data_IF_879524799200
#
_entry.id   IF_879524799200
#
_cell.length_a   1.000
_cell.length_b   1.000
_cell.length_c   1.000
_cell.angle_alpha   90.00
_cell.angle_beta   90.00
_cell.angle_gamma   90.00
#
_symmetry.space_group_name_H-M   'P 1'
#
loop_
_entity.id
_entity.type
_entity.pdbx_description
1 polymer ?
#
# COMPACT_ATOMS: atom_id res chain seq x y z
N UNK A 1 12.29 5.23 11.85
CA UNK A 1 10.97 5.34 11.75
C UNK A 1 10.06 6.36 12.38
N UNK A 2 10.88 6.84 13.44
CA UNK A 2 10.31 8.28 13.99
C UNK A 2 10.80 9.50 12.96
N UNK A 3 12.02 9.74 12.63
CA UNK A 3 12.39 10.29 11.60
C UNK A 3 11.35 10.20 10.46
N UNK A 4 10.76 9.35 9.97
CA UNK A 4 10.02 9.03 8.69
C UNK A 4 8.23 9.64 9.08
N UNK A 5 8.04 9.30 10.70
CA UNK A 5 6.85 9.76 11.07
C UNK A 5 6.94 11.54 11.31
N UNK A 6 8.15 12.35 11.88
CA UNK A 6 8.41 13.39 11.75
C UNK A 6 7.91 13.85 10.07
N UNK A 7 8.92 13.40 9.13
CA UNK A 7 9.03 14.07 7.89
C UNK A 7 7.42 14.01 7.28
N UNK A 8 7.06 12.94 7.20
CA UNK A 8 5.20 12.81 6.89
C UNK A 8 4.27 13.79 7.34
N UNK A 9 4.39 13.92 9.07
CA UNK A 9 3.39 15.59 9.91
C UNK A 9 3.45 16.73 9.11
N UNK A 10 5.34 16.82 8.65
CA UNK A 10 5.68 18.32 8.20
C UNK A 10 5.32 18.33 7.18
N UNK A 11 4.70 17.14 6.12
CA UNK A 11 4.07 17.47 4.74
C UNK A 11 2.90 17.36 4.61
N UNK A 12 2.25 16.88 5.53
CA UNK A 12 1.00 16.83 6.06
C UNK A 12 0.42 15.59 5.78
N UNK A 13 1.11 14.17 5.88
CA UNK A 13 0.58 13.06 5.91
C UNK A 13 0.43 12.80 6.66
N UNK A 14 -0.89 11.99 7.25
CA UNK A 14 -1.56 11.20 8.61
C UNK A 14 -1.68 9.65 8.09
N UNK A 15 -1.41 9.27 6.84
CA UNK A 15 -1.22 7.54 6.74
C UNK A 15 -0.09 7.08 6.66
N UNK A 16 0.35 6.16 7.50
CA UNK A 16 1.74 5.23 6.95
C UNK A 16 1.48 3.86 7.34
N UNK A 17 2.68 3.50 6.10
CA UNK A 17 2.64 2.10 5.90
C UNK A 17 3.53 1.31 6.54
N UNK A 18 3.59 1.28 7.29
CA UNK A 18 4.88 -0.26 7.83
C UNK A 18 4.37 -1.80 7.75
N UNK A 19 5.70 -2.23 7.19
CA UNK A 19 5.64 -3.52 7.49
C UNK A 19 6.46 -4.35 8.65
N UNK A 20 5.33 -4.43 9.41
CA UNK A 20 5.97 -5.13 11.09
C UNK A 20 6.35 -6.91 10.91
N UNK A 21 4.92 -7.23 9.74
CA UNK A 21 5.07 -8.75 9.30
C UNK A 21 5.56 -8.58 8.14
N UNK A 22 6.68 -9.10 7.42
CA UNK A 22 7.43 -9.18 5.99
C UNK A 22 7.04 -10.59 5.19
N UNK A 23 6.05 -10.76 4.31
CA UNK A 23 6.34 -12.14 3.60
C UNK A 23 7.53 -12.08 2.52
N UNK A 24 8.40 -12.93 2.72
CA UNK A 24 9.91 -13.00 1.76
C UNK A 24 9.89 -14.23 1.09
N UNK A 25 10.65 -14.35 0.01
CA UNK A 25 11.22 -15.27 -0.87
C UNK A 25 12.18 -16.24 -0.42
N UNK A 26 13.14 -15.62 0.38
CA UNK A 26 14.26 -15.97 0.92
C UNK A 26 13.38 -16.44 2.32
N UNK A 27 13.83 -17.41 3.00
CA UNK A 27 13.70 -17.42 4.49
C UNK A 27 15.04 -17.08 5.53
N UNK A 28 16.09 -16.47 4.70
CA UNK A 28 17.24 -15.93 5.81
C UNK A 28 16.86 -14.24 5.46
N UNK A 29 16.19 -13.35 4.70
CA UNK A 29 15.41 -11.95 4.63
C UNK A 29 14.89 -11.84 5.99
N UNK A 30 14.95 -10.14 6.37
CA UNK A 30 14.24 -9.96 7.27
C UNK A 30 12.45 -9.78 6.99
N UNK A 31 12.20 -10.45 8.19
CA UNK A 31 10.46 -10.97 8.26
C UNK A 31 9.92 -9.82 8.85
N UNK A 32 10.55 -8.85 9.48
CA UNK A 32 9.62 -7.63 10.22
C UNK A 32 9.53 -7.82 11.77
N UNK A 33 9.33 -7.28 12.31
CA UNK A 33 9.70 -7.00 14.02
C UNK A 33 8.50 -7.89 14.82
N UNK A 34 7.34 -8.13 13.93
CA UNK A 34 6.76 -8.84 14.65
C UNK A 34 6.04 -8.16 15.64
N UNK A 35 5.16 -8.63 16.41
CA UNK A 35 3.92 -7.60 17.14
C UNK A 35 4.78 -7.01 18.25
N UNK A 36 5.52 -7.08 18.68
CA UNK A 36 6.74 -5.69 19.94
C UNK A 36 6.76 -4.82 18.53
N UNK A 37 7.21 -4.86 17.30
CA UNK A 37 7.87 -3.93 16.58
C UNK A 37 6.06 -3.25 16.17
N UNK A 38 4.81 -3.88 16.20
CA UNK A 38 4.01 -3.27 15.90
C UNK A 38 3.10 -2.46 16.94
N UNK A 39 3.50 -2.70 18.42
CA UNK A 39 3.18 -2.59 19.67
C UNK A 39 3.63 -0.70 19.43
N UNK A 40 5.38 -0.81 19.41
CA UNK A 40 5.90 0.17 19.41
C UNK A 40 5.89 1.24 18.18
N UNK A 41 5.31 0.62 17.26
CA UNK A 41 4.77 1.62 15.79
C UNK A 41 3.90 2.08 16.18
N UNK A 42 3.08 1.42 16.74
CA UNK A 42 1.42 2.38 17.00
C UNK A 42 1.56 3.18 18.16
N UNK A 43 2.39 2.52 19.46
CA UNK A 43 2.57 4.00 20.29
C UNK A 43 3.27 5.34 19.45
N UNK A 44 4.54 5.09 19.05
CA UNK A 44 5.24 6.21 18.16
C UNK A 44 4.12 7.13 17.29
N UNK A 45 2.79 5.86 16.23
CA UNK A 45 2.36 6.91 15.42
C UNK A 45 1.26 7.26 15.98
N UNK A 46 0.31 7.05 17.58
CA UNK A 46 -0.52 7.86 18.04
C UNK A 46 -0.05 8.99 18.90
N UNK A 47 0.88 9.06 19.42
CA UNK A 47 1.82 10.15 19.57
C UNK A 47 2.11 11.80 17.97
N UNK A 48 1.44 11.21 17.18
CA UNK A 48 2.01 12.16 16.09
C UNK A 48 0.79 12.19 15.35
N UNK A 49 -0.33 11.63 15.74
CA UNK A 49 -2.09 12.02 15.18
C UNK A 49 -1.42 10.88 13.53
N UNK A 50 -1.13 10.11 13.58
CA UNK A 50 -0.18 9.35 12.03
C UNK A 50 -1.71 7.55 12.20
N UNK A 51 -2.44 7.72 11.50
CA UNK A 51 -3.31 6.33 10.86
C UNK A 51 -1.93 5.44 10.34
N UNK A 52 -2.57 3.90 10.89
CA UNK A 52 -1.36 2.87 10.46
C UNK A 52 -2.09 1.63 9.25
N UNK A 53 -0.70 1.80 8.28
CA UNK A 53 -1.28 0.45 7.24
C UNK A 53 -0.35 -0.46 7.90
N UNK A 54 -0.76 -1.69 7.94
CA UNK A 54 0.25 -2.62 7.71
C UNK A 54 -0.36 -4.27 7.38
N UNK A 55 0.47 -5.01 6.93
CA UNK A 55 0.45 -6.22 6.58
C UNK A 55 -0.36 -7.25 7.61
N UNK A 56 -1.13 -8.01 7.26
CA UNK A 56 -1.54 -9.40 8.20
C UNK A 56 -1.43 -10.19 7.34
N UNK A 57 -0.73 -11.86 7.38
CA UNK A 57 -0.40 -12.99 6.60
C UNK A 57 -1.27 -13.80 6.84
N UNK A 58 -1.78 -13.80 7.98
CA UNK A 58 -2.60 -15.27 8.60
C UNK A 58 -3.80 -14.49 9.49
N UNK A 59 -4.55 -15.45 9.75
CA UNK A 59 -5.62 -15.72 9.93
C UNK A 59 -5.74 -15.37 11.49
N UNK A 60 -4.70 -16.10 12.25
CA UNK A 60 -4.45 -15.77 13.83
C UNK A 60 -4.20 -14.28 14.66
N UNK A 61 -3.27 -13.79 13.15
CA UNK A 61 -3.12 -12.36 13.49
C UNK A 61 -4.60 -10.87 13.41
N UNK A 62 -5.41 -11.65 12.73
CA UNK A 62 -6.61 -10.57 12.54
C UNK A 62 -7.02 -9.93 14.41
N UNK A 63 -7.36 -10.83 14.81
CA UNK A 63 -7.60 -10.82 15.99
C UNK A 63 -6.23 -10.11 16.83
N UNK A 64 -5.62 -10.38 16.76
CA UNK A 64 -3.80 -9.69 17.42
C UNK A 64 -3.89 -8.43 17.66
N UNK A 65 -3.41 -8.40 16.06
CA UNK A 65 -3.81 -6.78 15.04
C UNK A 65 -4.11 -6.10 15.17
N UNK A 66 -5.65 -6.43 16.10
CA UNK A 66 -6.79 -5.88 15.58
C UNK A 66 -6.63 -4.23 16.52
N UNK A 67 -6.67 -4.25 17.72
CA UNK A 67 -6.27 -2.73 18.04
C UNK A 67 -4.71 -1.76 18.04
N UNK A 68 -4.30 -2.29 17.39
CA UNK A 68 -3.10 -2.06 16.81
C UNK A 68 -3.07 -1.01 15.14
N UNK A 69 -3.82 -1.68 14.47
CA UNK A 69 -4.02 -1.04 12.77
C UNK A 69 -4.64 0.14 12.71
N UNK A 70 -4.90 0.91 12.05
CA UNK A 70 -6.34 1.01 11.65
C UNK A 70 -6.65 0.51 10.28
N UNK A 71 -5.63 0.22 9.45
CA UNK A 71 -6.03 -0.25 8.15
C UNK A 71 -5.42 -1.90 7.98
N UNK A 72 -5.95 -2.84 8.15
CA UNK A 72 -5.27 -4.31 7.18
C UNK A 72 -5.02 -4.09 6.05
N UNK A 73 -3.66 -4.61 5.76
CA UNK A 73 -2.96 -4.83 4.34
C UNK A 73 -3.20 -6.15 3.70
N UNK A 74 -3.81 -6.91 2.95
CA UNK A 74 -3.78 -8.16 2.49
C UNK A 74 -2.46 -7.80 1.46
N UNK A 75 -1.23 -8.57 1.59
CA UNK A 75 -0.45 -8.28 -0.02
C UNK A 75 -0.63 -9.20 -1.02
N UNK A 76 -0.06 -8.96 -2.00
CA UNK A 76 0.08 -9.45 -3.17
C UNK A 76 0.15 -10.57 -3.32
N UNK A 77 0.77 -11.42 -2.60
CA UNK A 77 0.94 -12.55 -2.27
C UNK A 77 -0.03 -13.63 -1.43
N UNK A 78 -1.23 -12.66 -0.62
CA UNK A 78 -1.98 -13.12 -0.04
C UNK A 78 -3.67 -12.87 -0.57
N UNK A 79 -3.21 -12.44 -1.99
CA UNK A 79 -4.85 -11.80 -2.25
C UNK A 79 -5.95 -12.95 -2.64
N UNK A 80 -5.45 -13.87 -3.30
CA UNK A 80 -6.01 -15.17 -2.96
C UNK A 80 -6.10 -16.43 -1.53
N UNK A 81 -5.82 -15.87 -0.68
CA UNK A 81 -5.38 -16.62 0.65
C UNK A 81 -7.37 -16.50 1.09
N UNK A 82 -8.32 -16.90 0.64
CA UNK A 82 -9.51 -17.12 1.20
C UNK A 82 -10.15 -17.54 2.38
N UNK A 83 -9.49 -18.14 3.16
CA UNK A 83 -9.26 -18.05 4.56
C UNK A 83 -9.09 -16.86 5.40
N UNK A 84 -8.22 -15.92 5.20
CA UNK A 84 -7.79 -15.11 5.33
C UNK A 84 -8.84 -13.62 5.02
N UNK A 85 -9.28 -13.30 3.98
CA UNK A 85 -10.15 -12.94 3.52
C UNK A 85 -11.16 -12.77 3.92
N UNK A 86 -12.09 -14.21 4.65
CA UNK A 86 -12.93 -14.38 5.22
C UNK A 86 -13.18 -13.82 6.61
N UNK A 87 -11.98 -13.85 7.50
CA UNK A 87 -11.51 -13.45 8.82
C UNK A 87 -11.72 -12.03 8.59
N UNK A 88 -11.00 -11.41 7.71
CA UNK A 88 -11.21 -9.77 7.24
C UNK A 88 -12.46 -9.48 6.95
N UNK A 89 -13.34 -10.20 6.94
CA UNK A 89 -14.92 -10.19 6.79
C UNK A 89 -15.65 -9.66 7.64
N UNK A 90 -15.19 -10.20 8.75
CA UNK A 90 -15.80 -9.71 10.28
C UNK A 90 -15.24 -8.92 11.00
N UNK A 91 -14.11 -7.88 10.35
CA UNK A 91 -13.68 -6.95 11.15
C UNK A 91 -13.97 -5.49 10.39
N UNK A 92 -14.43 -4.90 11.67
CA UNK A 92 -14.89 -3.77 11.54
C UNK A 92 -13.76 -2.26 10.96
N UNK A 93 -12.51 -2.58 10.59
CA UNK A 93 -11.67 -2.03 10.16
C UNK A 93 -11.25 -2.06 8.40
N UNK A 94 -11.07 -1.10 7.94
CA UNK A 94 -10.63 -0.86 6.67
C UNK A 94 -9.55 -2.04 6.00
N UNK A 95 -9.93 -2.58 5.17
CA UNK A 95 -8.75 -3.55 4.65
C UNK A 95 -8.65 -3.10 3.52
N UNK A 96 -7.16 -3.09 2.83
CA UNK A 96 -6.70 -2.71 1.63
C UNK A 96 -5.95 -4.01 1.36
N UNK A 97 -6.54 -4.32 -0.10
CA UNK A 97 -6.23 -5.71 -1.27
C UNK A 97 -5.83 -4.88 -2.24
N UNK A 98 -3.83 -5.66 -2.07
CA UNK A 98 -3.32 -5.43 -3.14
C UNK A 98 -3.76 -6.35 -4.33
N UNK A 99 -3.78 -6.20 -5.62
CA UNK A 99 -3.75 -6.87 -6.95
C UNK A 99 -2.42 -8.09 -6.75
N UNK A 100 -2.75 -8.98 -6.76
CA UNK A 100 -1.73 -10.54 -6.93
C UNK A 100 -0.90 -10.12 -8.00
N UNK A 101 0.25 -10.89 -7.99
CA UNK A 101 1.49 -10.22 -8.90
C UNK A 101 1.20 -10.71 -10.04
N UNK A 102 0.45 -11.59 -10.70
CA UNK A 102 0.01 -12.52 -11.57
C UNK A 102 -1.69 -12.73 -11.54
N UNK A 103 -2.47 -11.44 -10.84
CA UNK A 103 -3.61 -11.19 -10.51
C UNK A 103 -4.35 -10.65 -11.47
N UNK A 104 -5.81 -11.16 -12.15
CA UNK A 104 -6.75 -10.01 -13.15
C UNK A 104 -7.39 -9.10 -12.23
N UNK A 105 -7.78 -8.14 -12.91
CA UNK A 105 -9.01 -7.75 -12.65
C UNK A 105 -10.41 -8.04 -11.79
N UNK A 106 -10.79 -9.16 -11.95
CA UNK A 106 -11.57 -10.01 -11.67
C UNK A 106 -11.15 -10.51 -10.46
N UNK A 107 -10.38 -11.20 -10.89
CA UNK A 107 -9.71 -11.96 -8.95
C UNK A 107 -9.63 -10.86 -7.82
N UNK A 108 -9.05 -9.40 -8.41
CA UNK A 108 -8.79 -8.77 -7.59
C UNK A 108 -10.61 -8.23 -6.84
N UNK A 109 -11.09 -7.96 -8.03
CA UNK A 109 -12.88 -7.69 -7.52
C UNK A 109 -13.08 -8.83 -6.34
N UNK A 110 -13.03 -10.35 -6.88
CA UNK A 110 -13.49 -11.29 -6.31
C UNK A 110 -12.90 -11.29 -5.11
N UNK A 111 -11.76 -10.89 -4.70
CA UNK A 111 -10.67 -11.04 -3.20
C UNK A 111 -11.69 -9.58 -2.49
N UNK A 112 -12.04 -9.19 -2.84
CA UNK A 112 -13.10 -7.77 -2.35
C UNK A 112 -14.11 -8.11 -2.16
N UNK A 113 -14.87 -9.24 -2.76
CA UNK A 113 -16.07 -9.82 -2.55
C UNK A 113 -16.12 -10.75 -1.45
N UNK A 114 -15.49 -11.30 -1.45
CA UNK A 114 -15.07 -12.21 0.02
C UNK A 114 -15.24 -11.55 1.06
N UNK A 115 -14.32 -10.49 1.27
CA UNK A 115 -14.33 -9.56 2.63
C UNK A 115 -15.48 -8.90 2.59
N UNK A 116 -16.41 -8.51 1.68
CA UNK A 116 -17.62 -7.48 1.24
C UNK A 116 -18.67 -8.68 1.82
N UNK A 117 -19.03 -9.74 1.32
CA UNK A 117 -20.14 -11.22 2.35
C UNK A 117 -19.47 -11.24 3.27
N UNK A 118 -18.86 -11.02 3.82
CA UNK A 118 -18.34 -10.82 5.54
C UNK A 118 -18.89 -9.97 6.28
N UNK A 119 -19.31 -9.03 5.30
CA UNK A 119 -20.18 -7.82 6.24
C UNK A 119 -19.13 -6.41 6.01
N UNK A 120 -18.14 -6.46 5.88
CA UNK A 120 -16.95 -5.51 6.25
C UNK A 120 -17.02 -4.67 4.58
N UNK A 121 -17.61 -3.65 4.29
CA UNK A 121 -17.44 -2.94 3.11
C UNK A 121 -16.79 -1.62 3.12
N UNK A 122 -15.23 -1.61 4.07
CA UNK A 122 -14.36 -0.50 4.30
C UNK A 122 -13.82 -0.80 3.04
N UNK A 123 -13.61 -1.80 2.41
CA UNK A 123 -12.36 -1.52 1.38
C UNK A 123 -11.65 -0.82 0.54
N UNK A 124 -10.56 -0.79 0.03
CA UNK A 124 -9.57 -0.41 -0.83
C UNK A 124 -8.69 -1.39 -1.90
N UNK A 125 -8.60 -0.45 -2.91
CA UNK A 125 -8.07 -1.66 -3.75
C UNK A 125 -6.47 -0.88 -4.29
N UNK A 126 -5.51 -1.86 -4.59
CA UNK A 126 -4.07 -1.55 -4.96
C UNK A 126 -3.54 -2.10 -5.70
N UNK A 127 -3.78 -1.18 -7.32
CA UNK A 127 -3.01 -1.58 -8.23
C UNK A 127 -1.36 -1.45 -7.69
N UNK A 128 -0.52 -2.60 -8.09
CA UNK A 128 1.16 -2.47 -7.39
C UNK A 128 1.86 -2.97 -8.62
N UNK A 129 1.41 -3.34 -9.68
CA UNK A 129 2.19 -4.01 -11.05
C UNK A 129 2.00 -5.54 -10.95
N UNK A 130 2.18 -5.62 -12.13
CA UNK A 130 1.93 -7.31 -12.70
C UNK A 130 2.90 -8.06 -13.41
N UNK A 131 3.30 -8.88 -12.99
CA UNK A 131 4.36 -10.15 -14.03
C UNK A 131 3.63 -9.51 -15.22
N UNK A 132 4.66 -9.27 -15.91
CA UNK A 132 4.89 -9.64 -17.79
C UNK A 132 6.17 -10.17 -18.42
N UNK A 133 6.05 -10.28 -19.62
CA UNK A 133 7.26 -10.58 -20.29
C UNK A 133 8.54 -9.54 -20.13
N UNK A 134 7.80 -8.17 -19.67
CA UNK A 134 9.03 -6.80 -19.46
C UNK A 134 9.76 -7.57 -18.47
N UNK A 135 11.16 -6.87 -18.31
CA UNK A 135 12.21 -7.54 -17.71
C UNK A 135 12.89 -6.02 -17.46
N UNK A 136 12.66 -4.86 -17.82
CA UNK A 136 13.30 -3.93 -17.56
C UNK A 136 12.84 -2.83 -16.36
N UNK A 137 11.74 -3.47 -15.97
CA UNK A 137 11.75 -3.00 -14.55
C UNK A 137 10.95 -4.07 -13.55
N UNK A 138 11.23 -3.97 -12.34
CA UNK A 138 10.52 -4.95 -11.51
C UNK A 138 9.08 -5.69 -11.69
N UNK A 139 8.06 -4.70 -12.00
CA UNK A 139 6.81 -5.41 -12.68
C UNK A 139 6.43 -4.42 -13.34
N UNK A 140 5.56 -4.60 -14.45
CA UNK A 140 4.70 -3.71 -15.43
C UNK A 140 3.47 -2.83 -14.37
N UNK A 141 3.56 -1.73 -14.05
CA UNK A 141 2.33 -1.15 -13.39
C UNK A 141 1.28 -0.72 -14.14
N UNK A 142 0.38 -1.52 -14.16
CA UNK A 142 -0.60 -1.68 -14.69
C UNK A 142 -1.45 -0.23 -14.58
N UNK A 143 -1.55 0.70 -15.09
CA UNK A 143 -2.34 2.01 -14.92
C UNK A 143 -4.04 2.10 -15.68
N UNK A 144 -4.03 0.73 -16.57
CA UNK A 144 -5.67 0.73 -17.08
C UNK A 144 -6.48 0.37 -16.08
N UNK A 145 -5.68 -0.41 -14.87
CA UNK A 145 -6.50 -0.76 -14.00
C UNK A 145 -7.25 0.01 -12.97
N UNK A 146 -6.67 0.99 -13.20
CA UNK A 146 -7.13 2.05 -12.11
C UNK A 146 -8.76 2.62 -13.03
N UNK A 147 -8.80 3.34 -14.38
CA UNK A 147 -10.12 3.72 -15.02
C UNK A 147 -11.21 2.41 -14.49
N UNK A 148 -10.52 0.87 -14.95
CA UNK A 148 -11.25 -0.32 -15.38
C UNK A 148 -12.23 -0.46 -14.04
N UNK A 149 -11.20 -0.18 -12.72
CA UNK A 149 -11.93 -0.26 -11.46
C UNK A 149 -12.56 0.42 -10.78
N UNK A 150 -12.67 1.80 -11.48
CA UNK A 150 -13.21 2.66 -10.53
C UNK A 150 -14.82 2.72 -11.39
N UNK A 151 -14.87 1.55 -12.79
CA UNK A 151 -16.12 1.91 -13.89
C UNK A 151 -16.79 0.68 -13.44
N UNK A 152 -16.06 -0.76 -12.79
CA UNK A 152 -16.40 -1.10 -12.10
C UNK A 152 -16.90 -1.63 -10.52
N UNK A 153 -16.68 -0.62 -9.97
CA UNK A 153 -16.43 -0.88 -8.20
C UNK A 153 -16.63 0.43 -7.92
N UNK A 154 -17.29 1.12 -6.72
CA UNK A 154 -17.23 2.61 -6.17
C UNK A 154 -16.15 2.24 -5.15
N UNK A 155 -15.58 1.27 -4.98
CA UNK A 155 -14.35 1.33 -3.98
C UNK A 155 -13.05 2.42 -4.31
N UNK A 156 -12.62 2.94 -3.48
CA UNK A 156 -11.14 3.40 -3.68
C UNK A 156 -10.52 2.76 -4.33
N UNK A 157 -9.59 3.39 -5.06
CA UNK A 157 -8.55 2.90 -6.45
C UNK A 157 -7.15 3.65 -5.72
N UNK A 158 -6.08 2.75 -5.28
CA UNK A 158 -4.59 3.40 -4.74
C UNK A 158 -3.76 2.74 -5.75
N UNK A 159 -2.82 3.71 -5.66
CA UNK A 159 -1.69 3.06 -6.61
C UNK A 159 -0.60 3.15 -5.84
N UNK A 160 0.48 2.03 -5.82
CA UNK A 160 1.87 1.38 -5.44
C UNK A 160 2.99 1.54 -6.77
N UNK A 161 3.59 2.49 -7.11
CA UNK A 161 4.30 2.75 -7.92
C UNK A 161 5.79 2.14 -7.61
N UNK A 162 6.49 1.93 -6.03
CA UNK A 162 8.01 1.97 -5.41
C UNK A 162 7.40 0.08 -6.29
N UNK A 163 6.10 -0.41 -5.85
CA UNK A 163 6.75 -1.46 -5.92
C UNK A 163 6.36 -2.30 -7.54
N UNK A 164 5.29 -1.47 -7.99
CA UNK A 164 4.97 -1.86 -9.30
C UNK A 164 6.32 -1.02 -10.61
N UNK A 165 7.18 -0.24 -10.69
CA UNK A 165 7.73 0.25 -11.17
C UNK A 165 9.51 -0.78 -10.62
N UNK A 166 9.87 -0.31 -9.17
CA UNK A 166 10.49 -0.54 -8.38
C UNK A 166 11.93 -0.09 -8.06
N UNK A 167 12.45 0.87 -9.42
CA UNK A 167 12.88 1.98 -9.62
C UNK A 167 12.52 3.10 -8.86
N UNK A 168 13.97 3.50 -7.88
CA UNK A 168 13.56 4.90 -7.35
C UNK A 168 12.86 6.07 -8.35
N UNK A 169 14.05 5.87 -9.35
CA UNK A 169 13.99 7.41 -10.33
C UNK A 169 12.70 7.68 -11.46
N UNK A 170 11.79 6.02 -11.18
CA UNK A 170 10.65 6.29 -12.07
C UNK A 170 9.64 6.48 -11.01
N UNK A 171 9.26 6.26 -9.52
CA UNK A 171 8.66 6.36 -8.84
C UNK A 171 8.01 7.32 -9.02
N UNK A 172 8.32 8.83 -9.17
CA UNK A 172 7.65 9.90 -9.26
C UNK A 172 6.50 10.37 -10.50
N UNK A 173 7.67 10.27 -11.52
CA UNK A 173 6.24 9.67 -12.70
C UNK A 173 5.34 8.79 -12.39
N UNK A 174 5.52 7.70 -12.26
CA UNK A 174 4.02 6.56 -11.87
C UNK A 174 3.38 7.37 -11.00
N UNK A 175 3.81 7.58 -9.89
CA UNK A 175 2.67 8.12 -8.93
C UNK A 175 1.50 9.26 -9.44
N UNK A 176 2.67 10.55 -10.20
CA UNK A 176 1.92 10.95 -10.76
C UNK A 176 0.86 11.67 -11.56
N UNK A 177 1.69 9.92 -12.77
CA UNK A 177 0.68 9.47 -13.63
C UNK A 177 -0.79 8.47 -13.37
N UNK A 178 -0.40 7.67 -12.28
CA UNK A 178 -1.61 7.35 -11.02
C UNK A 178 -3.00 8.08 -11.20
N UNK A 179 -2.26 9.40 -10.65
CA UNK A 179 -3.41 10.25 -9.99
C UNK A 179 -4.18 10.69 -11.49
N UNK A 180 -3.50 10.99 -12.22
CA UNK A 180 -3.75 11.41 -13.58
C UNK A 180 -4.81 10.23 -14.55
N UNK A 181 -5.12 9.14 -13.94
CA UNK A 181 -5.36 7.69 -14.29
C UNK A 181 -6.86 7.71 -13.58
N UNK A 182 -6.95 8.61 -12.64
CA UNK A 182 -8.04 8.25 -11.55
C UNK A 182 -8.32 7.58 -10.06
N UNK A 183 -6.59 7.55 -10.15
CA UNK A 183 -6.08 7.19 -8.19
C UNK A 183 -6.80 8.09 -7.42
N UNK A 184 -7.42 7.53 -6.55
CA UNK A 184 -7.88 8.35 -4.88
C UNK A 184 -6.61 8.61 -3.95
N UNK A 185 -5.07 7.63 -4.15
CA UNK A 185 -4.46 7.69 -3.48
C UNK A 185 -2.91 7.06 -4.08
N UNK A 186 -2.44 7.57 -3.30
CA UNK A 186 -0.52 6.53 -3.56
C UNK A 186 0.28 6.28 -2.63
N UNK A 187 0.65 5.19 -2.70
CA UNK A 187 1.30 4.40 -1.35
C UNK A 187 2.91 4.15 -2.17
N UNK A 188 3.62 4.63 -1.29
CA UNK A 188 5.24 4.52 -2.13
C UNK A 188 6.10 4.69 -0.82
N UNK A 189 7.24 3.86 -1.21
CA UNK A 189 8.56 3.84 -0.13
C UNK A 189 9.62 5.06 0.17
N UNK A 190 9.58 5.29 1.31
CA UNK A 190 10.11 6.88 2.02
C UNK A 190 11.90 6.23 3.01
N UNK A 191 12.72 6.43 2.79
CA UNK A 191 13.48 7.00 4.04
C UNK A 191 14.60 7.93 4.26
N UNK A 192 14.92 8.07 5.29
CA UNK A 192 16.20 9.24 5.34
C UNK A 192 17.38 8.93 4.36
N UNK A 193 18.01 7.81 4.57
CA UNK A 193 18.80 6.94 3.78
C UNK A 193 18.29 5.46 3.13
N UNK A 194 17.70 5.82 1.82
CA UNK A 194 17.16 5.17 1.61
C UNK A 194 18.80 3.74 1.05
N UNK A 195 19.80 3.44 1.16
CA UNK A 195 20.60 2.75 0.89
C UNK A 195 20.80 2.32 2.25
N UNK A 196 20.36 2.38 3.48
CA UNK A 196 20.90 2.08 4.85
C UNK A 196 19.31 1.17 5.56
N UNK A 197 18.50 1.51 4.27
CA UNK A 197 16.67 0.43 4.31
C UNK A 197 16.88 -0.57 4.85
N UNK A 198 16.41 -1.39 5.76
CA UNK A 198 16.28 -2.76 5.94
C UNK A 198 16.05 -3.62 4.83
N UNK A 199 14.87 -2.99 3.90
CA UNK A 199 14.40 -4.00 2.96
C UNK A 199 14.25 -2.59 1.97
N UNK A 200 14.26 -3.04 0.34
CA UNK A 200 13.44 -2.55 -0.49
C UNK A 200 14.57 -0.81 -0.89
N UNK A 201 15.74 -1.06 -1.12
CA UNK A 201 16.14 0.54 -0.81
C UNK A 201 16.23 0.91 -2.41
N UNK A 202 16.09 0.12 -3.60
CA UNK A 202 16.42 0.41 -4.85
C UNK A 202 15.50 0.95 -5.45
N UNK A 203 13.83 0.82 -4.62
CA UNK A 203 12.80 1.94 -4.90
C UNK A 203 12.05 2.72 -3.82
N UNK A 204 13.12 3.12 -3.10
CA UNK A 204 12.80 4.14 -1.65
C UNK A 204 13.43 5.11 -1.79
N UNK A 205 12.43 6.90 -2.12
CA UNK A 205 12.52 7.61 -2.14
C UNK A 205 13.27 8.55 -0.93
N UNK A 206 14.16 8.98 -0.72
CA UNK A 206 14.95 10.26 0.34
C UNK A 206 13.68 11.01 0.62
N UNK A 207 13.78 11.52 1.60
CA UNK A 207 13.14 12.46 2.36
C UNK A 207 12.86 13.88 1.57
N UNK A 208 13.69 14.47 1.06
CA UNK A 208 13.71 15.39 -0.64
C UNK A 208 12.60 15.65 -1.47
N UNK A 209 13.33 14.12 -2.33
CA UNK A 209 12.43 13.28 -3.15
C UNK A 209 11.05 13.50 -2.73
N UNK A 210 10.80 12.57 -1.29
CA UNK A 210 9.48 12.07 -0.73
C UNK A 210 8.89 13.55 -0.74
N UNK A 211 8.98 14.80 -0.26
CA UNK A 211 8.49 16.07 0.10
C UNK A 211 8.37 16.78 -1.86
N UNK A 212 9.09 17.12 -2.69
CA UNK A 212 8.69 16.94 -3.62
C UNK A 212 8.04 16.37 -4.36
N UNK A 213 7.59 15.04 -4.31
CA UNK A 213 6.50 14.11 -4.70
C UNK A 213 5.30 14.70 -4.14
N UNK A 214 5.22 14.79 -2.75
CA UNK A 214 4.03 15.23 -1.91
C UNK A 214 3.24 16.39 -2.53
N UNK A 215 4.42 17.29 -2.94
CA UNK A 215 3.67 18.71 -3.41
C UNK A 215 3.49 18.58 -4.79
N UNK A 216 3.79 17.82 -5.84
CA UNK A 216 3.44 17.85 -7.01
C UNK A 216 2.41 16.58 -7.00
N UNK A 217 2.02 16.12 -6.50
CA UNK A 217 0.60 15.26 -6.38
C UNK A 217 -0.34 15.87 -5.74
N UNK A 218 -0.38 17.03 -4.72
CA UNK A 218 -1.20 17.60 -4.38
C UNK A 218 -1.69 18.71 -5.96
N UNK A 219 -0.72 19.20 -6.55
CA UNK A 219 -0.88 20.14 -7.71
C UNK A 219 -1.53 19.13 -8.66
N UNK A 220 -1.39 17.81 -8.96
CA UNK A 220 -1.98 17.01 -9.97
C UNK A 220 -3.26 17.10 -9.83
N UNK A 221 -3.46 16.52 -8.31
CA UNK A 221 -5.03 16.15 -7.83
C UNK A 221 -5.82 17.13 -8.21
N UNK A 222 -5.56 18.44 -8.02
CA UNK A 222 -5.64 19.73 -8.16
C UNK A 222 -6.59 19.99 -9.45
N UNK A 223 -5.25 19.75 -10.62
CA UNK A 223 -5.42 19.56 -12.12
C UNK A 223 -6.84 18.85 -12.94
N UNK A 224 -6.01 17.61 -12.12
CA UNK A 224 -7.35 16.74 -12.57
C UNK A 224 -8.60 16.95 -12.23
N UNK A 225 -9.08 17.51 -11.25
CA UNK A 225 -10.07 18.13 -10.84
C UNK A 225 -10.56 19.05 -11.79
N UNK A 226 -9.84 20.18 -12.33
CA UNK A 226 -10.34 20.65 -13.77
C UNK A 226 -10.46 20.22 -14.77
N UNK A 227 -9.90 19.59 -15.00
CA UNK A 227 -9.56 18.65 -16.46
C UNK A 227 -11.24 17.15 -16.43
N UNK A 228 -11.98 17.18 -15.10
CA UNK A 228 -13.00 16.62 -15.30
C UNK A 228 -14.38 17.43 -14.91
#
# INVERSE_FOLDING_TARGET
>A
MEKVMAHLVENGVRLMRGGVFKPRSSPYAFRGLGMDGLRDFHRMARARGIKIVTEVMQVSQVEEMHDFVDVFQVGARNTQNYNLLDALGGVDKPVMIKRGISGTIEELLSSAEYVFSGGNEKLILCERGIRTFETASRNTLDLNAVPILKAKSHLPVIVDPSHGIGIREYVPAMALAGVLAGADGIVYETHETPETAASDGAQTLDFDESARLIRNLRRVYQLRGELE
#
